data_IF_407307468156
#
_entry.id   IF_407307468156
#
_cell.length_a   1.000
_cell.length_b   1.000
_cell.length_c   1.000
_cell.angle_alpha   90.00
_cell.angle_beta   90.00
_cell.angle_gamma   90.00
#
_symmetry.space_group_name_H-M   'P 1'
#
loop_
_entity.id
_entity.type
_entity.pdbx_description
1 polymer ?
#
# COMPACT_ATOMS: atom_id res chain seq x y z
N UNK A 1 13.71 2.44 -8.90
CA UNK A 1 14.58 2.49 -8.04
C UNK A 1 13.82 3.38 -6.74
N UNK A 2 13.21 2.87 -5.88
CA UNK A 2 12.49 3.66 -4.78
C UNK A 2 13.09 4.61 -4.40
N UNK A 3 11.71 5.66 -3.98
CA UNK A 3 12.40 7.32 -3.61
C UNK A 3 11.96 6.72 -1.78
N UNK A 4 12.34 7.36 -0.84
CA UNK A 4 11.88 7.47 0.68
C UNK A 4 10.50 7.98 0.02
N UNK A 5 9.45 7.60 1.15
CA UNK A 5 8.30 8.08 1.57
C UNK A 5 8.43 9.64 2.38
N UNK A 6 7.87 10.35 1.87
CA UNK A 6 8.01 12.08 2.98
C UNK A 6 7.34 11.96 3.98
N UNK A 7 7.62 12.88 4.77
CA UNK A 7 6.93 12.99 5.85
C UNK A 7 5.40 13.36 5.77
N UNK A 8 5.93 14.39 4.78
CA UNK A 8 4.60 15.10 4.59
C UNK A 8 3.83 14.13 3.55
N UNK A 9 3.85 13.58 2.97
CA UNK A 9 3.14 12.33 2.28
C UNK A 9 2.63 11.17 2.84
N UNK A 10 3.47 10.95 4.30
CA UNK A 10 2.83 9.97 5.58
C UNK A 10 1.51 10.60 6.02
N UNK A 11 1.42 12.11 6.45
CA UNK A 11 0.80 12.28 7.10
C UNK A 11 -0.38 12.64 6.40
N UNK A 12 -0.27 13.28 4.98
CA UNK A 12 -1.50 12.84 4.55
C UNK A 12 -2.19 11.79 3.98
N UNK A 13 -1.38 10.80 3.44
CA UNK A 13 -1.89 9.63 3.72
C UNK A 13 -2.38 9.26 4.85
N UNK A 14 -2.40 9.04 6.13
CA UNK A 14 -3.39 8.64 7.03
C UNK A 14 -4.12 9.62 7.53
N UNK A 15 -3.75 10.96 7.02
CA UNK A 15 -5.19 11.79 7.31
C UNK A 15 -6.14 11.03 6.61
N UNK A 16 -6.27 11.18 4.58
CA UNK A 16 -7.07 10.95 4.27
C UNK A 16 -7.49 8.85 4.56
N UNK A 17 -7.05 8.00 4.98
CA UNK A 17 -7.30 7.12 5.52
C UNK A 17 -8.20 7.16 6.82
N UNK A 18 -8.02 8.02 7.77
CA UNK A 18 -9.23 8.17 8.91
C UNK A 18 -10.42 8.82 8.62
N UNK A 19 -10.54 9.36 7.35
CA UNK A 19 -11.79 9.65 6.97
C UNK A 19 -12.78 8.62 6.33
N UNK A 20 -12.32 7.41 5.87
CA UNK A 20 -12.84 6.30 5.26
C UNK A 20 -12.81 4.82 5.97
N UNK A 21 -11.76 4.85 6.98
CA UNK A 21 -11.79 3.78 7.54
C UNK A 21 -10.98 3.32 8.92
N UNK A 22 -11.26 2.70 10.26
CA UNK A 22 -10.83 2.88 11.18
C UNK A 22 -9.12 1.90 10.81
N UNK A 23 -8.23 2.14 11.46
CA UNK A 23 -6.83 1.53 11.24
C UNK A 23 -6.73 0.16 11.84
N UNK A 24 -7.45 0.54 13.62
CA UNK A 24 -6.95 -0.26 14.46
C UNK A 24 -7.87 -1.68 14.14
N UNK A 25 -6.97 -2.80 14.36
CA UNK A 25 -7.16 -3.95 14.28
C UNK A 25 -7.15 -4.35 12.55
N UNK A 26 -7.53 -3.40 11.74
CA UNK A 26 -7.78 -3.63 10.00
C UNK A 26 -6.13 -4.27 9.94
N UNK A 27 -6.77 -5.04 8.50
CA UNK A 27 -5.80 -5.56 8.16
C UNK A 27 -5.11 -5.27 6.73
N UNK A 28 -3.71 -5.36 6.49
CA UNK A 28 -3.20 -4.09 5.37
C UNK A 28 -2.15 -4.55 4.85
N UNK A 29 -2.15 -4.05 3.26
CA UNK A 29 -1.05 -4.37 2.65
C UNK A 29 -0.47 -3.59 2.24
N UNK A 30 0.75 -3.84 2.22
CA UNK A 30 1.58 -2.40 1.49
C UNK A 30 2.64 -2.97 0.61
N UNK A 31 2.28 -2.70 -1.08
CA UNK A 31 2.82 -3.13 -1.75
C UNK A 31 3.94 -2.80 -2.70
N UNK A 32 4.31 -1.43 -1.77
CA UNK A 32 6.05 -1.11 -2.40
C UNK A 32 6.34 -0.54 -0.75
N UNK A 33 6.94 -1.59 -0.22
CA UNK A 33 7.66 -1.36 1.68
C UNK A 33 8.36 -0.27 1.65
N UNK A 34 9.11 -0.26 0.28
CA UNK A 34 10.63 0.39 0.88
C UNK A 34 11.48 0.06 1.95
N UNK A 35 11.42 0.86 2.49
CA UNK A 35 12.15 0.78 4.00
C UNK A 35 11.54 0.84 4.99
N UNK A 36 9.64 0.63 4.69
CA UNK A 36 8.78 0.05 5.91
C UNK A 36 8.02 1.33 6.39
N UNK A 37 8.82 2.68 6.20
CA UNK A 37 8.23 3.62 6.65
C UNK A 37 6.61 3.67 6.94
N UNK A 38 5.63 3.54 5.65
CA UNK A 38 4.46 3.12 5.99
C UNK A 38 3.65 1.77 6.69
N UNK A 39 4.28 1.04 6.70
CA UNK A 39 3.58 -0.47 7.42
C UNK A 39 4.41 0.14 8.68
N UNK A 40 5.02 0.07 9.44
CA UNK A 40 5.43 0.79 10.51
C UNK A 40 4.30 1.88 11.29
N UNK A 41 3.83 2.72 10.52
CA UNK A 41 2.87 3.57 10.85
C UNK A 41 1.90 2.85 10.74
N UNK A 42 1.25 2.14 10.23
CA UNK A 42 0.07 1.42 10.23
C UNK A 42 -0.03 0.09 11.51
N UNK A 43 1.06 -0.31 12.03
CA UNK A 43 1.71 -1.14 13.07
C UNK A 43 1.59 -0.08 13.83
N UNK A 44 2.09 0.97 14.33
CA UNK A 44 1.81 1.79 15.60
C UNK A 44 0.60 2.61 15.61
N UNK A 45 -0.15 2.69 14.36
CA UNK A 45 -1.63 3.34 14.84
C UNK A 45 -2.83 1.65 15.08
N UNK A 46 -2.30 0.15 15.37
CA UNK A 46 -3.11 -0.53 15.96
C UNK A 46 -3.49 -1.46 14.70
N UNK A 47 -3.26 -1.63 13.38
CA UNK A 47 -3.14 -1.99 12.63
C UNK A 47 -3.32 -3.63 12.89
N UNK A 48 -4.19 -4.71 12.86
CA UNK A 48 -4.07 -6.17 13.41
C UNK A 48 -3.48 -7.40 12.43
N UNK A 49 -2.74 -6.87 11.20
CA UNK A 49 -2.41 -7.38 10.28
C UNK A 49 -1.37 -6.62 9.17
N UNK A 50 -0.59 -7.13 8.81
CA UNK A 50 0.35 -6.25 7.85
C UNK A 50 1.14 -6.85 7.21
N UNK A 51 1.05 -6.92 5.54
CA UNK A 51 1.78 -7.63 4.80
C UNK A 51 2.44 -6.83 3.70
N UNK A 52 4.00 -6.79 3.99
CA UNK A 52 4.47 -5.61 3.55
C UNK A 52 5.39 -6.68 2.21
N UNK A 53 5.45 -5.68 1.13
CA UNK A 53 5.54 -6.55 -0.35
C UNK A 53 6.82 -6.11 -0.91
N UNK A 54 8.05 -6.32 -0.91
CA UNK A 54 9.14 -5.43 -1.22
C UNK A 54 10.23 -6.58 -2.26
N UNK A 55 10.72 -5.49 -2.97
CA UNK A 55 11.70 -6.37 -3.95
C UNK A 55 12.90 -6.76 -3.73
N UNK A 56 13.23 -5.35 -3.14
CA UNK A 56 14.97 -5.32 -2.95
C UNK A 56 15.35 -5.84 -1.85
N UNK A 57 16.36 -6.94 -2.22
CA UNK A 57 16.81 -7.56 -0.95
C UNK A 57 17.24 -6.64 0.11
N UNK A 58 17.91 -5.68 -0.10
CA UNK A 58 18.52 -4.98 1.75
C UNK A 58 17.31 -4.06 2.03
N UNK A 59 16.33 -3.57 1.04
CA UNK A 59 15.34 -3.34 2.36
C UNK A 59 14.24 -4.04 2.55
N UNK A 60 14.16 -5.60 2.14
CA UNK A 60 13.34 -6.53 2.74
C UNK A 60 14.08 -6.79 3.98
N UNK A 61 15.47 -6.88 4.21
CA UNK A 61 16.22 -7.28 5.38
C UNK A 61 16.20 -6.21 6.30
N UNK A 62 16.26 -4.99 5.58
CA UNK A 62 16.12 -3.65 6.68
C UNK A 62 14.84 -4.01 7.72
N UNK A 63 13.72 -4.25 6.71
CA UNK A 63 12.42 -4.09 7.08
C UNK A 63 12.18 -4.98 8.46
N UNK A 64 12.77 -6.37 7.83
CA UNK A 64 12.65 -7.72 8.81
C UNK A 64 13.30 -7.36 10.00
N UNK A 65 14.19 -6.63 10.04
CA UNK A 65 15.21 -6.16 11.35
C UNK A 65 14.55 -5.24 11.97
N UNK A 66 13.96 -3.92 11.58
CA UNK A 66 13.38 -3.03 12.42
C UNK A 66 12.03 -3.40 12.70
N UNK A 67 11.61 -4.68 12.16
CA UNK A 67 10.27 -5.08 12.51
C UNK A 67 10.39 -5.84 13.64
N UNK A 68 11.24 -6.71 13.76
CA UNK A 68 11.88 -7.41 15.15
C UNK A 68 12.37 -6.27 16.09
N UNK A 69 12.88 -5.64 15.70
CA UNK A 69 13.32 -4.34 16.70
C UNK A 69 12.28 -3.75 17.81
N UNK A 70 11.73 -3.44 16.91
CA UNK A 70 10.20 -2.44 17.33
C UNK A 70 9.30 -3.15 18.09
N UNK A 71 9.65 -4.76 18.00
CA UNK A 71 8.59 -5.43 18.48
C UNK A 71 7.09 -5.54 17.84
N UNK A 72 7.29 -5.47 16.15
CA UNK A 72 5.96 -5.73 15.54
C UNK A 72 5.87 -6.81 14.95
N UNK A 73 4.92 -7.64 15.66
CA UNK A 73 5.00 -9.04 15.70
C UNK A 73 3.26 -9.25 14.66
N UNK A 74 3.15 -8.62 14.35
CA UNK A 74 1.67 -8.43 13.36
C UNK A 74 2.28 -7.92 12.09
N UNK A 75 3.85 -8.11 11.58
CA UNK A 75 4.20 -7.51 10.42
C UNK A 75 4.47 -9.12 9.41
N UNK A 76 4.08 -9.49 8.41
CA UNK A 76 4.82 -10.11 7.69
C UNK A 76 5.57 -10.15 6.66
N UNK A 77 6.75 -10.03 6.17
CA UNK A 77 7.31 -9.47 4.89
C UNK A 77 8.08 -10.16 3.86
N UNK A 78 7.46 -10.15 2.56
CA UNK A 78 7.69 -10.98 1.58
C UNK A 78 8.98 -10.35 0.14
N UNK A 79 9.78 -11.29 0.26
CA UNK A 79 10.59 -10.31 -1.11
C UNK A 79 10.64 -10.95 -2.22
N UNK A 80 9.20 -10.18 -2.65
CA UNK A 80 8.61 -10.80 -4.33
C UNK A 80 8.30 -9.61 -4.86
N UNK A 81 7.91 -9.75 -6.23
CA UNK A 81 7.37 -8.79 -7.15
C UNK A 81 6.11 -8.45 -6.97
N UNK A 82 5.58 -7.34 -6.81
CA UNK A 82 3.84 -6.86 -6.26
C UNK A 82 3.03 -7.66 -7.42
N UNK A 83 3.22 -8.41 -8.54
CA UNK A 83 2.25 -8.80 -9.61
C UNK A 83 2.36 -10.21 -9.10
N UNK A 84 3.76 -10.91 -8.60
CA UNK A 84 3.66 -11.85 -8.00
C UNK A 84 2.87 -12.61 -6.75
N UNK A 85 3.37 -11.27 -6.10
CA UNK A 85 2.59 -11.37 -4.79
C UNK A 85 0.93 -11.55 -5.10
N UNK A 86 0.41 -10.23 -5.55
CA UNK A 86 -1.22 -10.24 -5.84
C UNK A 86 -1.66 -11.85 -6.29
N UNK A 87 -0.99 -11.88 -7.08
CA UNK A 87 -1.72 -13.58 -7.64
C UNK A 87 -1.50 -14.52 -6.61
N UNK A 88 -0.62 -14.44 -5.54
CA UNK A 88 0.03 -15.74 -4.64
C UNK A 88 -0.90 -15.53 -3.78
N UNK A 89 -1.73 -14.29 -3.62
CA UNK A 89 -2.24 -13.86 -2.47
C UNK A 89 -3.95 -14.07 -2.70
N UNK A 90 -3.98 -14.06 -3.90
CA UNK A 90 -5.49 -14.47 -4.45
C UNK A 90 -6.40 -14.72 -3.17
N UNK A 91 -7.63 -14.18 -2.82
CA UNK A 91 -8.29 -14.51 -1.91
C UNK A 91 -8.04 -13.97 -0.54
N UNK A 92 -6.91 -13.91 -0.44
CA UNK A 92 -6.76 -13.42 1.06
C UNK A 92 -6.98 -11.46 0.98
N UNK A 93 -8.24 -11.26 1.69
CA UNK A 93 -9.19 -10.14 1.47
C UNK A 93 -7.85 -8.78 2.48
N UNK A 94 -8.13 -7.77 2.20
CA UNK A 94 -7.53 -6.57 2.97
C UNK A 94 -8.25 -5.70 3.18
N UNK A 95 -8.17 -4.83 4.38
CA UNK A 95 -8.97 -3.99 4.68
C UNK A 95 -8.84 -2.80 4.32
N UNK A 96 -7.31 -3.07 3.49
CA UNK A 96 -6.34 -1.31 3.25
C UNK A 96 -5.34 -2.01 2.64
N UNK A 97 -5.10 -1.20 1.17
CA UNK A 97 -4.30 -1.81 0.58
C UNK A 97 -3.40 -0.32 -0.06
N UNK A 98 -2.44 -0.19 0.21
CA UNK A 98 -1.20 0.86 -0.28
C UNK A 98 -0.11 0.67 -1.48
N UNK A 99 -0.40 1.20 -2.34
CA UNK A 99 0.62 1.14 -3.44
C UNK A 99 1.69 2.36 -3.12
N UNK A 100 2.78 2.72 -3.16
CA UNK A 100 3.58 4.11 -3.52
C UNK A 100 4.47 3.29 -4.62
N UNK A 101 4.06 2.80 -5.97
CA UNK A 101 5.40 2.28 -6.92
C UNK A 101 6.71 3.57 -7.14
N UNK A 102 7.54 3.08 -7.65
CA UNK A 102 8.52 3.81 -8.10
C UNK A 102 7.98 4.91 -9.26
N UNK A 103 7.99 5.91 -9.49
CA UNK A 103 7.55 6.81 -10.66
C UNK A 103 7.84 6.44 -12.29
N UNK A 104 8.76 5.48 -12.14
CA UNK A 104 9.38 4.92 -13.37
C UNK A 104 8.78 3.62 -14.17
N UNK A 105 7.81 3.04 -13.16
CA UNK A 105 7.57 1.75 -13.20
C UNK A 105 6.64 1.51 -14.33
N UNK A 106 7.46 0.78 -14.99
CA UNK A 106 6.29 0.91 -16.51
C UNK A 106 5.29 -0.03 -16.21
N UNK A 107 4.91 -0.90 -15.42
CA UNK A 107 3.33 -1.19 -15.17
C UNK A 107 2.58 -0.85 -14.37
N UNK A 108 2.73 0.42 -14.07
CA UNK A 108 1.70 1.16 -13.02
C UNK A 108 0.66 1.39 -13.20
N UNK A 109 -0.09 1.05 -14.30
CA UNK A 109 -1.38 1.31 -14.83
C UNK A 109 -2.00 -0.19 -14.42
N UNK A 110 -0.99 -0.98 -14.52
CA UNK A 110 -1.69 -2.53 -14.20
C UNK A 110 -1.93 -2.60 -12.68
N UNK A 111 -1.43 -2.02 -11.59
CA UNK A 111 -1.61 -2.14 -10.18
C UNK A 111 -3.36 -2.28 -10.12
N UNK A 112 -4.38 -1.45 -10.22
CA UNK A 112 -5.77 -1.66 -9.65
C UNK A 112 -5.80 -2.84 -10.74
N UNK A 113 -5.63 -3.19 -11.88
CA UNK A 113 -6.27 -5.05 -12.11
C UNK A 113 -5.63 -5.82 -11.02
N UNK A 114 -3.90 -5.61 -10.88
CA UNK A 114 -3.86 -6.62 -9.85
C UNK A 114 -4.52 -6.79 -8.70
N UNK A 115 -4.92 -5.75 -7.85
CA UNK A 115 -5.82 -5.73 -6.86
C UNK A 115 -6.83 -6.30 -6.81
N UNK A 116 -7.65 -5.94 -7.74
CA UNK A 116 -9.19 -6.17 -8.06
C UNK A 116 -9.44 -7.59 -8.94
N UNK A 117 -8.54 -7.65 -9.93
CA UNK A 117 -8.61 -9.19 -10.60
C UNK A 117 -8.27 -10.75 -9.44
N UNK A 118 -7.46 -10.03 -8.39
CA UNK A 118 -7.50 -10.90 -8.08
C UNK A 118 -7.81 -11.29 -6.22
N UNK A 119 -9.13 -10.62 -6.55
CA UNK A 119 -9.75 -10.08 -4.97
C UNK A 119 -9.15 -9.84 -3.91
N UNK A 120 -8.20 -8.70 -3.52
CA UNK A 120 -7.37 -8.22 -2.79
C UNK A 120 -8.49 -7.72 -1.44
N UNK A 121 -8.54 -6.92 -2.01
CA UNK A 121 -9.59 -6.03 -1.69
C UNK A 121 -11.29 -6.52 -0.85
N UNK A 122 -10.91 -5.85 0.85
CA UNK A 122 -12.42 -6.41 1.23
C UNK A 122 -13.60 -5.59 0.81
N UNK A 123 -14.59 -5.68 1.08
CA UNK A 123 -15.88 -4.84 0.52
C UNK A 123 -15.97 -3.88 0.99
N UNK A 124 -15.67 -3.48 2.44
CA UNK A 124 -15.55 -2.01 2.80
C UNK A 124 -14.19 -1.78 2.63
N UNK A 125 -13.47 -2.31 2.51
CA UNK A 125 -11.70 -2.07 2.00
C UNK A 125 -11.87 -0.79 1.05
N UNK A 126 -10.18 -0.07 1.17
CA UNK A 126 -10.02 0.83 0.53
C UNK A 126 -8.63 0.79 0.47
N UNK A 127 -8.47 0.97 -0.87
CA UNK A 127 -7.39 1.22 -1.60
C UNK A 127 -6.58 2.28 -2.54
N UNK A 128 -4.99 2.26 -2.00
CA UNK A 128 -5.32 3.65 -2.31
C UNK A 128 -3.53 3.92 -3.08
N UNK A 129 -3.36 4.55 -4.30
CA UNK A 129 -2.29 4.19 -4.95
C UNK A 129 -1.13 5.70 -4.98
N UNK A 130 -0.21 5.90 -5.03
CA UNK A 130 0.32 7.54 -4.79
C UNK A 130 0.82 7.11 -6.46
N UNK A 131 0.83 8.18 -7.13
CA UNK A 131 1.19 8.00 -8.27
C UNK A 131 1.74 9.30 -9.02
N UNK A 132 2.59 9.81 -10.09
CA UNK A 132 2.87 10.84 -10.36
C UNK A 132 1.60 11.43 -10.88
N UNK A 133 1.88 12.94 -11.67
CA UNK A 133 0.81 13.87 -12.38
C UNK A 133 0.85 12.94 -13.61
N UNK A 134 1.29 12.33 -13.74
CA UNK A 134 1.17 11.95 -15.16
C UNK A 134 -0.01 11.02 -15.74
N UNK A 135 -0.25 10.08 -14.26
CA UNK A 135 -0.87 8.96 -14.49
C UNK A 135 -2.27 9.25 -13.97
N UNK A 136 -2.86 9.04 -14.27
CA UNK A 136 -4.64 9.29 -14.59
C UNK A 136 -5.64 7.49 -14.42
N UNK A 137 -5.73 7.38 -13.02
CA UNK A 137 -6.38 6.22 -13.02
C UNK A 137 -8.28 6.20 -12.87
N UNK A 138 -8.70 7.62 -13.21
CA UNK A 138 -10.08 8.23 -13.26
C UNK A 138 -10.68 7.13 -14.06
N UNK A 139 -10.76 6.41 -15.05
CA UNK A 139 -11.05 5.54 -15.81
C UNK A 139 -11.23 4.48 -15.71
N UNK A 140 -10.54 3.77 -14.54
CA UNK A 140 -10.31 2.44 -13.74
C UNK A 140 -11.93 2.05 -13.39
N UNK A 141 -12.32 0.63 -13.39
CA UNK A 141 -13.27 0.25 -12.93
C UNK A 141 -13.16 0.32 -10.98
N UNK A 142 -13.77 0.52 -9.99
CA UNK A 142 -13.39 1.00 -8.88
C UNK A 142 -12.89 2.18 -8.32
N UNK A 143 -12.37 2.91 -9.19
CA UNK A 143 -11.88 4.28 -8.82
C UNK A 143 -12.87 4.90 -8.33
N UNK A 144 -12.65 5.56 -7.21
CA UNK A 144 -13.62 6.46 -6.07
C UNK A 144 -13.43 8.02 -6.25
N UNK A 145 -12.09 8.42 -5.84
CA UNK A 145 -11.69 9.98 -5.94
C UNK A 145 -10.41 10.23 -6.01
N UNK A 146 -9.87 11.18 -6.70
CA UNK A 146 -8.21 11.60 -6.58
C UNK A 146 -8.38 12.44 -6.02
N UNK A 147 -7.40 12.49 -5.05
CA UNK A 147 -6.77 13.65 -4.04
C UNK A 147 -5.16 14.30 -4.40
N UNK A 148 -5.04 15.43 -4.11
CA UNK A 148 -3.50 15.74 -4.54
C UNK A 148 -3.02 17.07 -3.24
N UNK A 149 -1.88 16.72 -3.13
CA UNK A 149 -1.38 17.51 -1.94
C UNK A 149 0.20 17.69 -2.26
N UNK A 150 -0.05 19.42 -2.71
CA UNK A 150 1.15 19.39 -3.41
C UNK A 150 1.35 19.00 -4.63
N UNK A 151 2.75 18.17 -4.35
CA UNK A 151 3.07 17.34 -6.04
C UNK A 151 2.72 15.62 -5.37
N UNK A 152 1.95 15.33 -4.29
CA UNK A 152 2.04 14.26 -3.87
C UNK A 152 -0.10 13.75 -4.26
N UNK A 153 0.23 12.49 -5.16
CA UNK A 153 -1.24 12.31 -5.86
C UNK A 153 -1.38 10.86 -5.02
N UNK A 154 -2.60 10.87 -4.75
CA UNK A 154 -3.28 9.70 -4.83
C UNK A 154 -4.80 9.64 -5.17
N UNK A 155 -4.37 8.39 -5.36
CA UNK A 155 -5.92 7.52 -6.30
C UNK A 155 -6.42 6.87 -5.39
N UNK A 156 -8.18 6.73 -5.12
CA UNK A 156 -8.90 6.32 -3.96
C UNK A 156 -9.46 5.22 -4.59
N UNK A 157 -9.31 4.04 -4.61
CA UNK A 157 -10.32 2.79 -5.07
C UNK A 157 -11.15 2.30 -4.19
N UNK A 158 -12.21 1.69 -4.19
CA UNK A 158 -13.45 1.16 -3.37
C UNK A 158 -14.31 -0.08 -4.31
N UNK A 159 -14.31 -1.49 -3.89
CA UNK A 159 -15.12 -2.06 -4.29
C UNK A 159 -16.40 -1.40 -4.82
N UNK A 160 -17.29 -1.43 -6.13
CA UNK A 160 -18.31 -1.29 -6.83
C UNK A 160 -19.53 -2.11 -6.40
#
# INVERSE_FOLDING_TARGET
>A
KARPTTDFAKENLFNVLNNYIDIEDASVLDLFAGTGSISYEFASRGAGKIVSIELNYNHYAFIKKTATQLGFKNMTIFKTDVFIACKKLNGTTFDIIFADPPYNLEKINEIPAAIFNNDLLAPDGIAIIEHPSTVDFSSEPNFFEHRRYGSVNFSIFKRQ
#
